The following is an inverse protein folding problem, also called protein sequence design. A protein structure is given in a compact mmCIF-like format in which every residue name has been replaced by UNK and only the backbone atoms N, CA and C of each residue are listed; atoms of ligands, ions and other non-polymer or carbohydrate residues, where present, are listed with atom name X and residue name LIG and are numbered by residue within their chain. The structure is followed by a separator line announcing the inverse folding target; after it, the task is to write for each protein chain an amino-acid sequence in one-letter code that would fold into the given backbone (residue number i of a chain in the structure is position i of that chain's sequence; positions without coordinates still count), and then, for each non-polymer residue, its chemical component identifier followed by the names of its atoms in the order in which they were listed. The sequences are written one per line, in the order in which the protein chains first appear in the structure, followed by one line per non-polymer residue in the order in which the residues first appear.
data_IF_894850330908
#
_entry.id   IF_894850330908
#
_cell.length_a   1.000
_cell.length_b   1.000
_cell.length_c   1.000
_cell.angle_alpha   90.00
_cell.angle_beta   90.00
_cell.angle_gamma   90.00
#
_symmetry.space_group_name_H-M   'P 1'
#
loop_
_entity.id
_entity.type
_entity.pdbx_description
1 polymer ?
#
# COMPACT_ATOMS: atom_id res chain seq x y z
N UNK A 1 18.17 -14.66 12.76
CA UNK A 1 17.35 -15.32 11.97
C UNK A 1 16.27 -14.59 11.35
N UNK A 2 16.09 -14.54 10.07
CA UNK A 2 14.60 -13.95 9.59
C UNK A 2 13.65 -15.08 9.64
N UNK A 3 12.67 -14.79 9.82
CA UNK A 3 11.48 -15.32 9.94
C UNK A 3 11.04 -15.62 8.30
N UNK A 4 10.76 -17.15 7.77
CA UNK A 4 10.31 -17.08 6.12
C UNK A 4 9.27 -16.68 6.32
N UNK A 5 9.54 -15.65 4.37
CA UNK A 5 8.06 -14.83 3.77
C UNK A 5 7.37 -15.93 3.95
N UNK A 6 7.08 -17.51 3.97
CA UNK A 6 6.03 -17.91 4.18
C UNK A 6 5.22 -17.62 5.71
N UNK A 7 5.77 -16.71 6.40
CA UNK A 7 4.82 -16.64 7.70
C UNK A 7 3.89 -15.20 7.71
N UNK A 8 4.06 -14.68 6.42
CA UNK A 8 3.42 -13.35 5.46
C UNK A 8 1.65 -13.73 5.68
N UNK A 9 1.62 -15.16 5.38
CA UNK A 9 0.56 -15.60 4.59
C UNK A 9 0.24 -16.78 5.35
N UNK A 10 -0.54 -16.86 6.37
CA UNK A 10 -1.45 -17.85 6.89
C UNK A 10 -2.91 -17.39 7.47
N UNK A 11 -3.58 -18.03 6.29
CA UNK A 11 -5.08 -17.98 6.61
C UNK A 11 -5.37 -17.64 4.93
N UNK A 12 -6.29 -18.69 4.74
CA UNK A 12 -7.49 -18.56 3.86
C UNK A 12 -7.97 -17.57 2.66
N UNK A 13 -6.79 -16.89 2.36
CA UNK A 13 -6.64 -15.52 1.25
C UNK A 13 -7.15 -16.93 0.17
N UNK A 14 -7.73 -16.18 -0.71
CA UNK A 14 -8.83 -16.79 -2.24
C UNK A 14 -7.42 -16.19 -2.78
N UNK A 15 -6.37 -17.55 -2.80
CA UNK A 15 -5.40 -17.57 -4.19
C UNK A 15 -6.03 -17.81 -5.37
N UNK A 16 -6.21 -16.61 -6.53
CA UNK A 16 -6.99 -17.55 -7.74
C UNK A 16 -5.77 -18.86 -8.15
N UNK A 17 -6.33 -20.01 -8.10
CA UNK A 17 -5.24 -20.92 -8.37
C UNK A 17 -4.74 -21.18 -9.84
N UNK A 18 -5.71 -20.36 -10.61
CA UNK A 18 -5.42 -20.78 -12.19
C UNK A 18 -4.17 -19.16 -12.91
N UNK A 19 -4.27 -18.12 -11.45
CA UNK A 19 -3.41 -17.00 -11.83
C UNK A 19 -1.95 -17.22 -11.90
N UNK A 20 -1.15 -17.17 -12.91
CA UNK A 20 0.25 -17.31 -13.13
C UNK A 20 1.11 -16.47 -12.40
N UNK A 21 0.59 -15.55 -11.87
CA UNK A 21 1.50 -14.59 -10.68
C UNK A 21 0.38 -13.97 -10.18
N UNK A 22 0.36 -14.26 -9.36
CA UNK A 22 0.11 -13.43 -7.19
C UNK A 22 1.06 -12.33 -6.66
N UNK A 23 0.46 -11.07 -6.72
CA UNK A 23 1.10 -10.11 -5.96
C UNK A 23 0.07 -9.88 -4.98
N UNK A 24 1.30 -9.70 -3.80
CA UNK A 24 0.62 -9.31 -2.75
C UNK A 24 1.07 -7.85 -2.37
N UNK A 25 0.38 -6.47 -1.74
CA UNK A 25 0.92 -5.57 -1.92
C UNK A 25 0.83 -4.94 -0.58
N UNK A 26 2.05 -4.50 -0.20
CA UNK A 26 2.00 -4.28 1.33
C UNK A 26 2.40 -2.96 1.46
N UNK A 27 1.14 -2.07 1.73
CA UNK A 27 1.49 -0.40 1.67
C UNK A 27 0.70 0.24 2.68
N UNK A 28 1.00 1.41 2.30
CA UNK A 28 0.34 2.55 3.41
C UNK A 28 -0.69 3.68 2.36
N UNK A 29 -1.86 4.15 2.92
CA UNK A 29 -2.37 4.91 1.73
C UNK A 29 -1.55 6.49 2.24
N UNK A 30 -1.17 6.58 3.11
CA UNK A 30 -0.45 7.95 3.26
C UNK A 30 1.33 8.19 3.27
N UNK A 31 1.82 6.79 2.56
CA UNK A 31 3.22 6.56 1.77
C UNK A 31 3.32 6.98 0.41
N UNK A 32 3.71 7.82 0.00
CA UNK A 32 4.34 8.54 -1.18
C UNK A 32 4.95 7.64 -1.86
N UNK A 33 5.80 6.70 -1.46
CA UNK A 33 6.19 5.78 -2.42
C UNK A 33 5.72 4.64 -2.47
N UNK A 34 4.49 4.10 -1.33
CA UNK A 34 3.68 3.25 -2.24
C UNK A 34 2.82 3.74 -2.71
N UNK A 35 2.32 4.70 -3.16
CA UNK A 35 2.18 5.53 -4.35
C UNK A 35 2.05 5.53 -5.99
N UNK A 36 3.47 5.94 -5.85
CA UNK A 36 4.57 5.80 -6.66
C UNK A 36 4.86 4.07 -7.01
N UNK A 37 5.39 3.60 -6.25
CA UNK A 37 5.42 1.46 -6.24
C UNK A 37 4.05 1.08 -7.17
N UNK A 38 2.44 1.55 -6.13
CA UNK A 38 1.35 1.16 -7.70
C UNK A 38 1.67 1.50 -8.87
N UNK A 39 1.49 2.59 -9.14
CA UNK A 39 1.35 2.65 -10.28
C UNK A 39 2.76 2.25 -11.22
N UNK A 40 3.97 2.21 -10.77
CA UNK A 40 4.84 1.28 -11.21
C UNK A 40 4.57 -0.13 -11.36
N UNK A 41 4.11 -0.68 -10.14
CA UNK A 41 3.22 -2.43 -10.41
C UNK A 41 1.94 -2.46 -11.63
N UNK A 42 1.61 -1.21 -11.45
CA UNK A 42 0.39 -1.16 -12.68
C UNK A 42 0.78 -1.50 -14.33
N UNK A 43 1.91 -0.69 -14.22
CA UNK A 43 2.26 -0.86 -15.71
C UNK A 43 3.19 -1.91 -15.81
N UNK A 44 3.84 -2.47 -14.67
CA UNK A 44 4.45 -3.68 -14.93
C UNK A 44 3.49 -4.98 -15.51
N UNK A 45 2.15 -5.02 -14.74
CA UNK A 45 1.87 -6.15 -14.83
C UNK A 45 1.08 -6.18 -16.36
N UNK A 46 1.16 -4.85 -16.89
CA UNK A 46 1.01 -4.76 -18.76
C UNK A 46 1.70 -6.00 -18.99
N UNK A 47 3.23 -6.13 -18.89
CA UNK A 47 3.89 -7.20 -19.67
C UNK A 47 3.38 -8.73 -19.27
N UNK A 48 3.03 -8.59 -18.19
CA UNK A 48 2.48 -10.55 -17.68
C UNK A 48 1.72 -10.98 -18.60
N UNK A 49 2.15 -11.87 -19.27
CA UNK A 49 1.06 -12.90 -20.08
C UNK A 49 0.02 -13.64 -19.11
N UNK A 50 -0.73 -13.65 -19.38
CA UNK A 50 -1.44 -14.47 -18.57
C UNK A 50 -2.60 -13.94 -17.17
N UNK A 51 -3.31 -14.89 -16.44
CA UNK A 51 -4.00 -14.11 -15.50
C UNK A 51 -2.96 -13.36 -14.28
N UNK A 52 -3.40 -12.46 -13.87
CA UNK A 52 -2.44 -12.16 -11.83
C UNK A 52 -3.90 -11.68 -11.70
N UNK A 53 -3.51 -12.37 -10.06
CA UNK A 53 -4.22 -11.50 -9.14
C UNK A 53 -3.04 -10.40 -8.40
N UNK A 54 -4.13 -10.00 -7.69
CA UNK A 54 -3.52 -8.46 -6.96
C UNK A 54 -4.33 -7.99 -5.40
N UNK A 55 -4.01 -8.69 -4.55
CA UNK A 55 -4.49 -8.77 -3.32
C UNK A 55 -3.47 -7.61 -2.11
N UNK A 56 -3.89 -6.98 -1.21
CA UNK A 56 -3.90 -6.05 -0.55
C UNK A 56 -3.15 -6.13 0.75
N UNK A 57 -2.03 -5.85 1.66
CA UNK A 57 -2.20 -6.25 3.16
C UNK A 57 -2.00 -4.35 3.52
N UNK A 58 -2.35 -5.25 4.77
CA UNK A 58 -1.85 -3.55 5.86
C UNK A 58 -1.06 -3.22 6.24
N UNK A 59 -0.03 -1.93 5.91
CA UNK A 59 0.93 -1.58 6.74
C UNK A 59 0.73 -0.22 7.26
N UNK A 60 0.51 -0.16 8.05
CA UNK A 60 0.90 1.68 8.86
C UNK A 60 2.17 1.89 8.88
N UNK A 61 2.37 3.03 8.21
CA UNK A 61 3.71 3.75 7.94
C UNK A 61 4.09 4.57 9.83
N UNK A 62 2.76 5.12 9.93
CA UNK A 62 2.78 6.21 11.60
C UNK A 62 1.31 5.46 12.29
N UNK A 63 1.21 3.94 12.79
CA UNK A 63 0.30 3.25 13.39
C UNK A 63 -0.06 4.21 14.71
N UNK A 64 1.03 5.04 15.28
CA UNK A 64 1.16 5.66 16.71
C UNK A 64 0.38 6.94 16.64
N UNK A 65 -0.10 7.67 15.41
CA UNK A 65 -1.10 8.95 14.81
C UNK A 65 -2.20 8.46 15.81
N UNK A 66 -2.59 9.49 15.97
CA UNK A 66 -4.13 9.37 17.19
C UNK A 66 -4.95 9.71 15.85
N UNK A 67 -6.00 8.81 16.74
CA UNK A 67 -7.96 8.59 15.44
C UNK A 67 -8.21 10.13 14.90
N UNK A 68 -7.79 11.04 15.53
CA UNK A 68 -7.72 12.72 14.79
C UNK A 68 -7.21 13.23 13.85
N UNK A 69 -6.27 12.18 13.67
CA UNK A 69 -4.92 12.38 12.77
C UNK A 69 -3.83 13.48 13.56
N UNK A 70 -3.19 14.23 12.37
CA UNK A 70 -2.15 15.00 12.53
C UNK A 70 -2.11 16.18 11.89
N UNK A 71 -1.79 17.67 12.21
CA UNK A 71 -1.92 18.21 11.20
C UNK A 71 -0.21 18.00 10.37
N UNK A 72 -0.55 18.75 8.99
CA UNK A 72 0.45 18.18 8.10
C UNK A 72 2.26 18.83 8.24
N UNK A 73 1.41 19.78 8.77
CA UNK A 73 3.17 20.75 9.03
C UNK A 73 3.61 20.08 10.60
N UNK A 74 2.43 19.75 11.15
CA UNK A 74 3.24 19.01 12.71
C UNK A 74 4.12 17.14 12.17
N UNK A 75 3.46 16.63 11.81
CA UNK A 75 3.89 15.03 11.11
C UNK A 75 5.13 15.11 10.33
N UNK A 76 5.18 16.90 9.42
CA UNK A 76 6.70 16.78 8.46
C UNK A 76 7.44 17.69 9.84
N UNK A 77 7.50 18.26 10.56
CA UNK A 77 8.25 18.66 11.88
C UNK A 77 8.69 17.18 12.86
N UNK A 78 7.86 16.19 13.24
CA UNK A 78 8.13 15.69 13.72
C UNK A 78 9.57 14.35 12.77
N UNK A 79 9.04 14.13 11.43
CA UNK A 79 9.14 12.76 10.57
C UNK A 79 11.07 13.15 10.01
N UNK A 80 10.89 14.69 10.00
CA UNK A 80 12.09 15.31 9.40
C UNK A 80 13.20 16.38 10.03
N UNK A 81 11.92 16.82 11.20
CA UNK A 81 12.69 17.91 12.25
C UNK A 81 13.15 19.41 11.38
N UNK A 82 13.59 19.38 10.56
CA UNK A 82 14.21 21.09 10.10
C UNK A 82 13.57 21.07 8.66
N UNK A 83 13.31 22.00 7.67
CA UNK A 83 12.66 22.08 5.89
C UNK A 83 13.87 21.65 5.51
N UNK A 84 15.00 22.40 5.87
CA UNK A 84 16.28 21.71 5.08
C UNK A 84 16.76 20.20 4.98
N UNK A 85 15.91 19.42 5.91
CA UNK A 85 16.22 17.80 5.38
C UNK A 85 14.94 17.67 4.74
N UNK A 86 13.59 18.49 4.81
CA UNK A 86 12.41 17.76 4.29
C UNK A 86 12.62 18.82 2.32
N UNK A 87 13.01 19.72 2.44
CA UNK A 87 12.61 20.04 0.70
C UNK A 87 13.23 19.16 -0.61
N UNK A 88 14.67 18.48 -0.08
CA UNK A 88 15.35 17.30 -0.71
C UNK A 88 14.30 16.16 -1.15
N UNK A 89 13.66 15.76 -0.30
CA UNK A 89 12.34 14.82 -0.07
C UNK A 89 11.64 14.90 -0.84
N UNK A 90 11.02 16.07 -0.68
CA UNK A 90 9.65 16.62 -1.63
C UNK A 90 10.13 16.65 -2.77
N UNK A 91 11.10 17.18 -3.09
CA UNK A 91 11.85 17.36 -4.43
C UNK A 91 11.77 15.96 -5.18
N UNK A 92 12.61 15.25 -4.44
CA UNK A 92 12.72 13.81 -5.12
C UNK A 92 11.38 13.16 -5.40
N UNK A 93 10.35 13.19 -4.63
CA UNK A 93 8.82 12.70 -4.57
C UNK A 93 8.59 13.18 -5.59
N UNK A 94 8.88 14.70 -5.90
CA UNK A 94 7.74 15.34 -7.21
C UNK A 94 8.79 14.76 -8.46
N UNK A 95 10.13 14.56 -9.00
CA UNK A 95 10.57 13.94 -9.52
C UNK A 95 9.91 12.86 -10.19
N UNK A 96 10.08 11.96 -9.33
CA UNK A 96 9.50 10.26 -8.60
C UNK A 96 7.61 10.40 -9.16
N UNK A 97 7.24 10.93 -8.73
CA UNK A 97 5.65 11.38 -9.35
C UNK A 97 5.49 11.50 -10.63
N UNK A 98 5.93 12.49 -11.32
CA UNK A 98 6.20 13.05 -12.79
C UNK A 98 6.25 11.16 -13.45
N UNK A 99 7.41 10.75 -13.32
CA UNK A 99 7.51 9.41 -13.89
C UNK A 99 6.33 8.54 -13.83
N UNK A 100 5.92 8.67 -12.62
CA UNK A 100 4.32 7.62 -12.36
C UNK A 100 3.68 8.11 -12.73
N UNK A 101 3.67 9.57 -13.48
CA UNK A 101 1.89 10.18 -13.68
C UNK A 101 1.18 10.72 -12.47
N UNK A 102 2.06 10.69 -11.69
CA UNK A 102 1.40 11.50 -9.61
C UNK A 102 1.56 13.25 -10.09
N UNK A 103 0.60 13.77 -9.72
CA UNK A 103 0.60 15.15 -9.24
C UNK A 103 0.59 15.72 -8.47
N UNK A 104 1.99 15.38 -7.55
CA UNK A 104 2.03 15.51 -5.75
C UNK A 104 1.73 16.87 -5.71
N UNK A 105 0.54 17.22 -4.63
CA UNK A 105 0.26 18.57 -4.14
C UNK A 105 0.34 18.61 -2.53
N UNK A 106 1.11 18.49 -2.36
CA UNK A 106 1.86 18.39 -0.72
C UNK A 106 1.42 19.68 -0.10
N UNK A 107 1.32 20.55 -1.22
CA UNK A 107 0.35 22.14 -0.81
C UNK A 107 -0.61 21.75 -0.24
N UNK A 108 -1.19 21.35 -0.44
CA UNK A 108 -3.00 20.79 -0.23
C UNK A 108 -3.34 20.14 1.09
N UNK A 109 -2.34 19.20 1.22
CA UNK A 109 -1.99 18.25 2.34
C UNK A 109 -2.62 18.97 3.40
N UNK A 110 -3.46 19.43 4.30
CA UNK A 110 -3.78 19.63 5.50
C UNK A 110 -3.66 19.10 6.83
N UNK A 111 -3.67 17.67 6.82
CA UNK A 111 -3.85 16.31 7.93
C UNK A 111 -2.87 15.30 7.27
N UNK A 112 -2.57 14.70 8.25
CA UNK A 112 -2.55 13.13 8.03
C UNK A 112 -2.92 12.17 8.77
N UNK A 113 -3.87 11.54 7.90
CA UNK A 113 -4.57 10.67 9.09
C UNK A 113 -4.04 9.18 9.67
N UNK A 114 -4.69 8.92 11.03
CA UNK A 114 -4.65 7.42 11.04
C UNK A 114 -5.12 6.62 9.79
N UNK A 115 -4.46 5.55 9.66
CA UNK A 115 -4.77 4.94 8.17
C UNK A 115 -5.19 3.33 8.62
N UNK A 116 -5.91 3.64 10.05
CA UNK A 116 -6.81 2.16 10.21
C UNK A 116 -7.37 1.88 9.88
N UNK A 117 -8.51 2.85 10.00
CA UNK A 117 -10.09 2.81 8.79
C UNK A 117 -9.82 2.31 7.43
N UNK A 118 -8.58 3.00 6.84
CA UNK A 118 -8.73 2.82 5.34
C UNK A 118 -8.41 1.50 5.21
N UNK A 119 -7.21 0.41 5.88
CA UNK A 119 -7.36 -0.64 6.27
C UNK A 119 -8.33 -1.55 6.40
N UNK A 120 -9.14 -1.13 6.83
CA UNK A 120 -10.49 -1.88 7.93
C UNK A 120 -11.49 -1.83 6.32
N UNK A 121 -11.65 -0.61 5.64
CA UNK A 121 -12.41 -0.65 4.12
C UNK A 121 -11.35 -1.30 2.73
N UNK A 122 -10.00 -1.47 3.21
CA UNK A 122 -9.66 -2.49 2.05
C UNK A 122 -9.99 -3.62 2.32
N UNK A 123 -10.24 -4.01 3.65
CA UNK A 123 -10.36 -5.57 3.94
C UNK A 123 -11.86 -5.53 3.43
N UNK A 124 -13.01 -4.92 3.92
CA UNK A 124 -14.23 -5.53 3.68
C UNK A 124 -14.21 -5.31 2.31
N UNK A 125 -13.61 -4.41 0.99
CA UNK A 125 -13.64 -4.37 -0.23
C UNK A 125 -13.23 -6.18 -1.10
N UNK A 126 -11.73 -6.33 -0.12
CA UNK A 126 -11.63 -7.62 -0.58
C UNK A 126 -12.27 -8.68 0.09
N UNK A 127 -13.28 -8.97 1.18
CA UNK A 127 -14.41 -9.75 1.27
C UNK A 127 -16.03 -9.84 0.78
N UNK A 128 -16.06 -8.90 -0.14
CA UNK A 128 -17.48 -8.18 -0.84
C UNK A 128 -16.45 -8.67 -2.80
N UNK A 129 -15.18 -9.48 -3.15
CA UNK A 129 -14.74 -9.52 -4.14
C UNK A 129 -14.58 -7.96 -4.96
N UNK A 130 -14.57 -7.09 -4.24
CA UNK A 130 -14.55 -5.85 -5.08
C UNK A 130 -12.59 -5.95 -5.16
N UNK A 131 -12.65 -4.45 -6.94
CA UNK A 131 -11.39 -4.57 -6.84
C UNK A 131 -10.57 -3.38 -6.13
N UNK A 132 -9.94 -4.17 -4.67
CA UNK A 132 -8.90 -3.11 -4.26
C UNK A 132 -7.60 -2.47 -4.42
N UNK A 133 -7.29 -2.76 -6.01
CA UNK A 133 -6.42 -2.16 -6.46
C UNK A 133 -6.76 -0.84 -6.88
N UNK A 134 -8.30 -0.35 -7.70
CA UNK A 134 -8.46 0.69 -7.91
C UNK A 134 -9.10 1.72 -7.07
N UNK A 135 -9.96 0.82 -5.79
CA UNK A 135 -9.94 1.93 -4.71
C UNK A 135 -8.35 2.32 -4.01
N UNK A 136 -7.39 1.27 -4.50
CA UNK A 136 -6.53 1.85 -3.59
C UNK A 136 -5.96 3.00 -4.39
N UNK A 137 -5.87 3.35 -5.58
CA UNK A 137 -5.30 4.22 -6.68
C UNK A 137 -6.22 5.35 -6.09
N UNK A 138 -7.53 5.69 -6.17
CA UNK A 138 -8.37 6.76 -5.44
C UNK A 138 -8.11 7.34 -4.05
N UNK A 139 -7.69 5.91 -3.56
CA UNK A 139 -7.52 6.50 -1.92
C UNK A 139 -6.63 7.83 -1.87
N UNK A 140 -5.17 6.98 -2.59
CA UNK A 140 -3.60 7.75 -3.19
C UNK A 140 -3.95 8.76 -3.68
N UNK A 141 -4.65 8.55 -4.67
CA UNK A 141 -4.93 9.97 -5.70
C UNK A 141 -5.38 11.28 -4.53
N UNK A 142 -7.17 10.36 -3.53
CA UNK A 142 -7.53 11.63 -3.26
C UNK A 142 -6.47 12.35 -2.02
N UNK A 143 -5.74 12.07 -1.12
CA UNK A 143 -4.81 12.13 -0.57
C UNK A 143 -3.77 13.14 -0.61
N UNK A 144 -3.02 12.36 -2.12
CA UNK A 144 -2.03 12.88 -2.25
C UNK A 144 -1.96 14.51 -3.63
N UNK A 145 -3.04 13.99 -4.50
CA UNK A 145 -3.24 15.29 -5.50
C UNK A 145 -4.32 15.82 -5.14
N UNK A 146 -5.37 15.15 -4.38
CA UNK A 146 -6.75 16.19 -3.92
C UNK A 146 -6.38 17.12 -3.08
N UNK A 147 -5.92 16.46 -1.83
CA UNK A 147 -5.45 17.15 -0.44
C UNK A 147 -6.52 16.35 0.56
N UNK A 148 -7.49 15.24 0.27
CA UNK A 148 -8.65 15.05 0.87
C UNK A 148 -8.03 14.27 2.04
N UNK A 149 -8.84 14.57 2.96
CA UNK A 149 -8.13 13.69 4.65
C UNK A 149 -8.97 12.04 4.25
N UNK A 150 -8.91 10.89 3.49
CA UNK A 150 -8.91 9.86 3.90
C UNK A 150 -9.31 8.90 5.19
N UNK A 151 -8.98 9.72 6.01
CA UNK A 151 -9.34 9.38 7.68
C UNK A 151 -10.63 9.89 8.02
N UNK A 152 -11.25 10.54 7.13
CA UNK A 152 -12.84 11.13 7.24
C UNK A 152 -13.53 9.91 6.90
N UNK A 153 -14.85 9.90 7.70
CA UNK A 153 -16.02 8.47 7.10
C UNK A 153 -16.78 9.16 6.25
N UNK A 154 -16.75 10.30 6.08
CA UNK A 154 -17.61 10.71 5.00
C UNK A 154 -16.76 10.32 3.60
N UNK A 155 -15.34 10.79 3.64
CA UNK A 155 -14.53 11.07 2.70
C UNK A 155 -14.26 8.98 1.89
N UNK A 156 -14.34 8.60 3.05
CA UNK A 156 -14.54 7.05 2.86
C UNK A 156 -15.53 6.46 2.07
N UNK A 157 -16.97 7.07 2.49
CA UNK A 157 -17.86 6.70 1.90
C UNK A 157 -18.12 7.07 0.62
N UNK A 158 -17.52 8.53 -0.11
CA UNK A 158 -17.76 8.97 -1.36
C UNK A 158 -16.77 8.35 -2.03
N UNK A 159 -15.48 8.20 -1.76
CA UNK A 159 -14.44 7.33 -2.12
C UNK A 159 -14.63 5.75 -2.82
N UNK A 160 -15.32 4.62 -1.89
CA UNK A 160 -15.42 3.19 -1.43
C UNK A 160 -16.82 3.43 -2.37
N UNK A 161 -17.66 3.89 -2.28
CA UNK A 161 -18.82 4.39 -2.85
C UNK A 161 -18.86 3.76 -4.29
N UNK A 162 -17.78 4.90 -4.78
CA UNK A 162 -17.44 4.69 -6.44
C UNK A 162 -17.12 3.37 -7.29
N UNK A 163 -16.65 2.36 -5.74
CA UNK A 163 -16.08 1.09 -6.30
C UNK A 163 -17.34 0.07 -5.79
N UNK A 164 -18.56 0.16 -5.72
CA UNK A 164 -19.28 -0.58 -5.59
C UNK A 164 -19.26 -1.32 -3.65
N UNK A 165 -19.17 -0.40 -2.95
CA UNK A 165 -19.22 -0.16 -1.26
C UNK A 165 -20.29 0.77 -1.32
N UNK A 166 -21.33 0.02 -0.15
CA UNK A 166 -22.57 0.89 0.27
C UNK A 166 -21.83 1.66 1.73
N UNK A 167 -23.11 2.87 1.81
CA UNK A 167 -22.56 3.84 3.03
C UNK A 167 -22.35 2.85 4.50
N UNK A 168 -23.37 1.56 4.40
CA UNK A 168 -23.30 1.06 5.55
C UNK A 168 -22.66 0.40 5.80
N UNK A 169 -21.97 -0.63 4.61
CA UNK A 169 -20.80 -1.54 4.65
C UNK A 169 -19.73 -0.70 5.23
N UNK A 170 -19.16 0.43 4.50
CA UNK A 170 -18.49 1.16 5.12
C UNK A 170 -18.62 1.72 6.50
N UNK A 171 -19.77 1.98 7.03
CA UNK A 171 -19.54 2.02 8.33
C UNK A 171 -19.39 1.32 9.16
N UNK A 172 -20.10 0.04 8.84
CA UNK A 172 -19.44 -1.64 9.27
C UNK A 172 -18.10 -1.88 9.51
N UNK A 173 -17.49 -1.29 8.52
CA UNK A 173 -16.49 -1.62 8.16
C UNK A 173 -15.09 -1.11 9.45
N UNK A 174 -15.48 0.17 9.70
CA UNK A 174 -14.73 1.13 10.08
C UNK A 174 -15.29 1.14 11.80
N UNK A 175 -16.26 0.76 11.95
CA UNK A 175 -16.92 0.22 13.65
C UNK A 175 -16.92 -0.78 13.87
N UNK A 176 -15.93 -2.16 13.09
CA UNK A 176 -15.71 -3.43 13.45
C UNK A 176 -14.76 -3.63 14.43
N UNK A 177 -14.48 -3.65 15.50
CA UNK A 177 -13.41 -4.26 16.38
C UNK A 177 -12.74 -5.53 15.55
N UNK A 178 -13.45 -6.34 15.49
CA UNK A 178 -13.43 -7.57 15.03
C UNK A 178 -12.38 -7.19 13.43
N UNK A 179 -12.82 -6.49 12.50
CA UNK A 179 -12.03 -6.15 11.35
C UNK A 179 -11.00 -4.71 11.80
N UNK A 180 -10.89 -4.33 12.95
CA UNK A 180 -9.68 -3.97 13.23
C UNK A 180 -8.65 -4.59 13.80
N UNK A 181 -9.44 -5.91 14.58
CA UNK A 181 -8.15 -7.01 15.03
C UNK A 181 -7.89 -7.52 14.08
N UNK A 182 -8.66 -7.85 12.83
CA UNK A 182 -7.81 -8.99 11.70
C UNK A 182 -6.79 -7.79 10.97
N UNK A 183 -7.23 -6.40 10.67
CA UNK A 183 -5.67 -5.44 10.52
C UNK A 183 -4.46 -5.37 11.07
N UNK A 184 -4.54 -5.29 12.70
CA UNK A 184 -3.58 -4.95 13.06
C UNK A 184 -3.03 -6.65 13.52
N UNK A 185 -3.54 -8.29 13.54
CA UNK A 185 -3.01 -9.13 13.02
C UNK A 185 -2.06 -9.14 12.07
N UNK A 186 -3.03 -9.18 10.68
CA UNK A 186 -2.54 -8.98 9.27
C UNK A 186 -0.92 -8.17 9.21
N UNK A 187 -1.27 -6.88 9.69
CA UNK A 187 0.38 -6.12 10.12
C UNK A 187 1.40 -6.21 10.78
N UNK A 188 1.10 -7.25 11.84
CA UNK A 188 2.10 -7.63 12.69
C UNK A 188 2.32 -8.92 12.23
N UNK A 189 2.15 -9.50 11.54
CA UNK A 189 2.50 -10.90 10.71
C UNK A 189 3.22 -10.60 9.43
N UNK A 190 3.39 -8.83 8.84
CA UNK A 190 3.80 -8.44 7.45
C UNK A 190 5.33 -7.89 8.68
N UNK A 191 5.29 -7.58 9.95
CA UNK A 191 6.80 -6.99 10.51
C UNK A 191 7.32 -7.85 11.06
N UNK A 192 6.24 -9.48 11.41
CA UNK A 192 7.28 -10.38 12.08
C UNK A 192 8.00 -11.11 10.69
N UNK A 193 8.06 -10.50 9.43
CA UNK A 193 8.63 -11.40 8.53
C UNK A 193 9.78 -10.89 8.22
N UNK A 194 10.20 -9.50 8.74
CA UNK A 194 11.65 -8.38 8.49
C UNK A 194 10.83 -7.09 7.63
N UNK A 195 9.67 -7.26 7.28
CA UNK A 195 9.34 -5.98 6.22
C UNK A 195 9.24 -4.57 7.53
N UNK A 196 10.00 -3.92 7.49
CA UNK A 196 9.72 -2.26 8.58
C UNK A 196 9.23 -1.06 7.47
N UNK A 197 9.11 -1.61 5.90
CA UNK A 197 8.85 0.05 5.61
C UNK A 197 7.63 -0.73 4.30
N UNK A 198 6.96 0.86 3.67
CA UNK A 198 5.80 0.83 2.07
C UNK A 198 6.64 0.73 1.71
N UNK A 199 6.42 0.54 0.43
CA UNK A 199 5.81 -0.52 -0.39
C UNK A 199 6.24 -1.86 -0.37
N UNK A 200 6.18 -2.84 -0.43
CA UNK A 200 6.46 -3.95 -0.70
C UNK A 200 5.67 -4.91 -1.41
N UNK A 201 6.16 -5.54 -2.27
CA UNK A 201 5.20 -6.66 -2.85
C UNK A 201 6.13 -8.20 -3.15
N UNK A 202 5.47 -9.10 -2.36
CA UNK A 202 5.03 -10.40 -1.88
C UNK A 202 4.58 -11.14 -3.72
N UNK A 203 5.54 -11.42 -4.29
CA UNK A 203 5.49 -11.81 -5.77
C UNK A 203 5.62 -13.57 -5.28
N UNK A 204 4.41 -14.66 -5.96
CA UNK A 204 3.97 -15.77 -5.47
C UNK A 204 4.70 -16.77 -4.05
N UNK A 205 4.20 -15.44 -3.06
CA UNK A 205 4.94 -15.95 -1.98
C UNK A 205 6.80 -16.26 -1.65
N UNK A 206 7.36 -15.88 -2.69
CA UNK A 206 8.50 -16.37 -2.70
C UNK A 206 9.27 -15.30 -2.93
N UNK A 207 9.37 -14.38 -3.33
CA UNK A 207 10.36 -12.97 -3.52
C UNK A 207 9.91 -12.21 -3.40
N UNK A 208 9.84 -11.20 -2.78
CA UNK A 208 9.77 -10.23 -1.69
C UNK A 208 10.74 -8.66 -2.30
N UNK A 209 10.04 -8.20 -2.98
CA UNK A 209 10.59 -6.76 -3.91
C UNK A 209 9.95 -5.45 -2.74
N UNK A 210 11.28 -4.87 -2.31
CA UNK A 210 11.24 -3.85 -1.59
C UNK A 210 11.37 -2.44 -1.93
N UNK A 211 10.31 -1.45 -1.28
CA UNK A 211 10.36 -0.29 -2.07
C UNK A 211 9.96 0.03 -3.62
N UNK A 212 9.29 1.10 -4.09
CA UNK A 212 9.01 1.85 -5.53
C UNK A 212 10.28 1.34 -6.35
N UNK A 213 10.90 0.51 -6.47
CA UNK A 213 11.60 -0.25 -7.65
C UNK A 213 11.06 0.43 -9.16
N UNK A 214 12.11 0.64 -10.12
CA UNK A 214 11.91 0.94 -11.35
C UNK A 214 10.53 -0.18 -12.08
N UNK A 215 9.84 -0.03 -13.06
CA UNK A 215 9.01 -0.91 -13.90
C UNK A 215 9.59 -1.87 -14.19
N UNK A 216 11.05 -1.70 -15.15
CA UNK A 216 11.92 -2.67 -15.41
C UNK A 216 12.20 -3.79 -14.51
N UNK A 217 12.62 -3.53 -13.25
CA UNK A 217 12.87 -3.92 -12.13
C UNK A 217 11.33 -5.45 -11.37
N UNK A 218 10.71 -4.28 -11.64
CA UNK A 218 9.57 -5.18 -11.57
C UNK A 218 9.34 -5.79 -11.99
N UNK A 219 9.02 -6.18 -13.68
CA UNK A 219 8.86 -6.78 -14.82
C UNK A 219 9.89 -8.16 -14.56
N UNK A 220 11.54 -7.48 -14.14
CA UNK A 220 12.52 -8.86 -14.15
C UNK A 220 11.81 -9.93 -12.78
N UNK A 221 11.37 -8.76 -12.05
CA UNK A 221 10.97 -9.63 -10.60
C UNK A 221 9.76 -10.56 -10.64
N UNK A 222 9.21 -10.19 -11.52
CA UNK A 222 7.82 -11.21 -12.26
C UNK A 222 8.38 -12.22 -13.04
N UNK A 223 9.35 -12.23 -13.96
CA UNK A 223 9.93 -13.47 -14.56
C UNK A 223 10.47 -14.40 -13.70
N UNK A 224 11.19 -13.71 -12.43
CA UNK A 224 12.19 -14.67 -11.64
C UNK A 224 10.57 -15.20 -10.68
N UNK A 225 9.80 -14.84 -10.40
CA UNK A 225 8.62 -15.39 -9.57
C UNK A 225 8.11 -16.30 -9.93
N UNK A 226 7.79 -16.14 -11.73
CA UNK A 226 6.94 -16.72 -12.47
C UNK A 226 7.63 -18.00 -12.91
N UNK A 227 8.97 -17.94 -13.39
CA UNK A 227 10.10 -19.11 -14.08
C UNK A 227 11.32 -19.48 -13.44
N UNK A 228 11.94 -18.11 -12.28
CA UNK A 228 12.78 -18.62 -11.66
C UNK A 228 13.04 -20.14 -10.65
N UNK A 229 14.11 -20.86 -10.74
CA UNK A 229 14.32 -21.89 -9.86
C UNK A 229 14.17 -21.41 -8.63
N UNK A 230 13.53 -21.88 -7.20
CA UNK A 230 13.34 -21.45 -6.08
C UNK A 230 14.26 -21.04 -4.99
N UNK A 231 14.99 -19.93 -4.92
CA UNK A 231 15.46 -19.43 -4.16
C UNK A 231 15.00 -18.34 -3.32
N UNK A 232 14.48 -18.07 -2.25
CA UNK A 232 13.90 -17.32 -1.33
C UNK A 232 14.78 -16.06 -1.25
N UNK A 233 14.81 -14.64 -2.31
CA UNK A 233 15.71 -14.05 -2.34
C UNK A 233 14.80 -12.38 -1.66
N UNK A 234 15.47 -11.99 -0.69
CA UNK A 234 15.13 -10.52 -0.89
C UNK A 234 16.09 -9.53 -1.69
N UNK A 235 14.88 -8.57 -3.08
CA UNK A 235 15.40 -7.69 -3.71
C UNK A 235 15.23 -6.43 -2.68
N UNK A 236 16.62 -6.29 -2.07
CA UNK A 236 16.48 -4.91 -1.81
C UNK A 236 16.78 -3.89 -2.71
N UNK A 237 16.64 -2.63 -2.48
CA UNK A 237 17.29 -1.13 -3.29
C UNK A 237 18.68 -1.24 -2.74
N UNK A 238 19.20 -1.26 -3.55
CA UNK A 238 21.02 -0.52 -3.29
C UNK A 238 20.73 1.15 -2.72
N UNK A 239 20.65 0.91 -1.43
CA UNK A 239 20.70 2.92 -0.67
C UNK A 239 21.88 3.74 -1.31
N UNK A 240 21.33 3.97 -2.45
CA UNK A 240 21.95 5.55 -2.83
C UNK A 240 21.57 6.78 -1.97
#
# INVERSE_FOLDING_TARGET
MSAPLSNIVRDNDRINPTAALHVEVIADFVCPFSFVGKRRLDEALKAVIGPSDVSWYPFQLNPDIPPEGLPFDVYLTKRFGSPANLEPVLEHLVEEGKEARIDFRFDRIGHVPNTLPVHQVMQRVEALGLNQSALADDLMSAFFEEGRNIGERRELIDIAGRHGMTAAEVREAIGSDRARQVVVTREAQVRSSGLMTAPGFLLNRRLLVVGAQPTESIVTAFDRAMFGEGTDSLVSPALH
#
